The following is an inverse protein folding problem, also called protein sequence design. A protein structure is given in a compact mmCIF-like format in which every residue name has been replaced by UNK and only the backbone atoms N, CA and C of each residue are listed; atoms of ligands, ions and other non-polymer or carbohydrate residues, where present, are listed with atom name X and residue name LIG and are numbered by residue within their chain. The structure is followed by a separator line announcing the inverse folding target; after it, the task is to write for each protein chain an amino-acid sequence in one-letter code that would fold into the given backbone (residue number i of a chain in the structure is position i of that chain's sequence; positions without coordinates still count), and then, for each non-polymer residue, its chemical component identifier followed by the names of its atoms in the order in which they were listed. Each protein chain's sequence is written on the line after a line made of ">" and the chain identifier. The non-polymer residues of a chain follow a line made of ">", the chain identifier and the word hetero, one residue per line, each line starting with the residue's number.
data_IF_957461552386
#
_entry.id   IF_957461552386
#
_cell.length_a   1.000
_cell.length_b   1.000
_cell.length_c   1.000
_cell.angle_alpha   90.00
_cell.angle_beta   90.00
_cell.angle_gamma   90.00
#
_symmetry.space_group_name_H-M   'P 1'
#
loop_
_entity.id
_entity.type
_entity.pdbx_description
1 polymer ?
#
# COMPACT_ATOMS: atom_id res chain seq x y z
N UNK A 1 -0.03 36.60 -36.80
CA UNK A 1 0.11 35.57 -36.45
C UNK A 1 -0.50 34.93 -35.50
N UNK A 2 -1.49 34.20 -36.27
CA UNK A 2 -2.29 33.93 -35.11
C UNK A 2 -2.59 31.95 -35.11
N UNK A 3 -1.79 31.68 -33.91
CA UNK A 3 -1.95 30.68 -33.46
C UNK A 3 -3.38 30.15 -32.71
N UNK A 4 -4.57 29.69 -33.45
CA UNK A 4 -5.56 29.30 -33.01
C UNK A 4 -4.87 27.85 -31.89
N UNK A 5 -4.82 27.46 -31.53
CA UNK A 5 -4.93 26.47 -30.39
C UNK A 5 -6.24 26.31 -30.00
N UNK A 6 -6.85 25.17 -30.77
CA UNK A 6 -8.12 24.50 -31.10
C UNK A 6 -7.94 23.57 -29.81
N UNK A 7 -8.92 23.46 -28.89
CA UNK A 7 -8.89 22.24 -28.08
C UNK A 7 -9.55 21.46 -28.31
N UNK A 8 -9.35 19.92 -28.11
CA UNK A 8 -10.17 18.59 -28.55
C UNK A 8 -11.26 18.98 -28.33
N UNK A 9 -12.03 19.58 -27.53
CA UNK A 9 -13.48 19.66 -27.35
C UNK A 9 -14.05 20.70 -28.25
N UNK A 10 -12.98 22.03 -28.99
CA UNK A 10 -13.23 22.95 -29.27
C UNK A 10 -13.91 22.13 -31.21
N UNK A 11 -12.64 21.55 -31.61
CA UNK A 11 -12.72 20.55 -32.40
C UNK A 11 -13.73 19.71 -32.74
N UNK A 12 -14.19 18.67 -31.36
CA UNK A 12 -15.48 18.09 -31.45
C UNK A 12 -16.48 18.93 -31.32
N UNK A 13 -17.12 20.39 -31.15
CA UNK A 13 -17.90 21.18 -30.97
C UNK A 13 -18.11 21.64 -32.61
N UNK A 14 -17.17 22.02 -33.67
CA UNK A 14 -16.86 22.00 -34.97
C UNK A 14 -17.64 21.01 -35.83
N UNK A 15 -16.82 20.51 -35.40
CA UNK A 15 -17.59 18.71 -36.25
C UNK A 15 -19.06 18.56 -36.31
N UNK A 16 -19.44 18.41 -35.06
CA UNK A 16 -21.43 18.78 -34.65
C UNK A 16 -22.09 20.10 -35.03
N UNK A 17 -21.42 21.05 -35.06
CA UNK A 17 -21.83 22.60 -35.65
C UNK A 17 -22.09 21.77 -36.93
N UNK A 18 -21.15 21.41 -37.95
CA UNK A 18 -21.12 21.55 -39.39
C UNK A 18 -21.64 20.07 -39.75
N UNK A 19 -22.32 19.27 -38.69
CA UNK A 19 -22.57 18.34 -38.92
C UNK A 19 -24.72 18.81 -38.98
N UNK A 20 -24.86 19.52 -37.77
CA UNK A 20 -26.24 20.33 -38.15
C UNK A 20 -26.39 21.16 -39.14
N UNK A 21 -25.33 22.10 -39.69
CA UNK A 21 -25.73 22.28 -40.44
C UNK A 21 -26.53 21.87 -41.79
N UNK A 22 -25.95 20.99 -42.41
CA UNK A 22 -26.69 20.03 -43.13
C UNK A 22 -25.93 19.78 -44.43
N UNK A 23 -25.05 20.92 -44.78
CA UNK A 23 -24.15 21.36 -46.01
C UNK A 23 -23.32 20.22 -47.04
N UNK A 24 -22.59 19.06 -45.80
CA UNK A 24 -21.78 17.91 -46.13
C UNK A 24 -22.60 16.78 -45.80
N UNK A 25 -22.15 15.64 -46.42
CA UNK A 25 -22.29 14.09 -45.73
C UNK A 25 -21.49 13.91 -44.61
N UNK A 26 -22.19 13.13 -44.04
CA UNK A 26 -21.66 12.60 -42.61
C UNK A 26 -20.15 11.54 -42.93
N UNK A 27 -19.88 11.33 -43.97
CA UNK A 27 -18.95 10.52 -45.01
C UNK A 27 -17.94 11.87 -45.22
N UNK A 28 -18.52 12.76 -45.80
CA UNK A 28 -17.20 13.86 -45.71
C UNK A 28 -16.94 14.31 -44.65
N UNK A 29 -17.47 14.60 -43.81
CA UNK A 29 -17.29 15.59 -42.35
C UNK A 29 -16.08 15.02 -41.82
N UNK A 30 -16.25 13.34 -41.84
CA UNK A 30 -15.64 12.12 -41.35
C UNK A 30 -14.29 12.43 -41.83
N UNK A 31 -14.21 12.33 -42.90
CA UNK A 31 -13.16 12.38 -43.56
C UNK A 31 -12.61 13.66 -43.59
N UNK A 32 -12.62 14.87 -43.67
CA UNK A 32 -12.63 16.38 -43.16
C UNK A 32 -11.81 16.16 -42.13
N UNK A 33 -12.31 15.83 -40.88
CA UNK A 33 -11.70 15.70 -39.48
C UNK A 33 -11.15 14.66 -38.88
N UNK A 34 -10.45 13.68 -40.17
CA UNK A 34 -10.04 12.70 -39.59
C UNK A 34 -10.86 11.92 -38.76
N UNK A 35 -11.68 11.47 -38.65
CA UNK A 35 -12.39 10.83 -37.83
C UNK A 35 -13.28 9.59 -38.76
N UNK A 36 -13.61 8.40 -37.67
CA UNK A 36 -14.37 7.19 -38.46
C UNK A 36 -15.87 7.54 -38.06
N UNK A 37 -16.67 7.00 -39.07
CA UNK A 37 -18.10 7.60 -39.39
C UNK A 37 -18.67 7.30 -38.02
N UNK A 38 -18.15 5.89 -37.47
CA UNK A 38 -18.97 5.72 -36.32
C UNK A 38 -18.70 6.30 -34.80
N UNK A 39 -17.39 7.28 -35.12
CA UNK A 39 -17.31 8.62 -34.04
C UNK A 39 -18.10 9.68 -34.08
N UNK A 40 -17.87 10.03 -35.19
CA UNK A 40 -19.28 10.94 -35.91
C UNK A 40 -20.23 10.77 -35.52
N UNK A 41 -21.00 9.71 -35.85
CA UNK A 41 -22.42 9.31 -35.38
C UNK A 41 -22.57 9.43 -33.45
N UNK A 42 -21.70 8.85 -32.88
CA UNK A 42 -21.76 8.36 -31.80
C UNK A 42 -21.50 9.96 -30.99
N UNK A 43 -20.60 11.23 -31.75
CA UNK A 43 -20.32 12.55 -31.39
C UNK A 43 -21.51 13.37 -31.55
N UNK A 44 -22.55 12.95 -32.63
CA UNK A 44 -24.07 14.06 -32.94
C UNK A 44 -25.10 13.30 -32.01
N UNK A 45 -25.16 12.28 -31.82
CA UNK A 45 -26.05 11.20 -30.77
C UNK A 45 -25.88 12.01 -29.43
N UNK A 46 -24.46 11.79 -28.85
CA UNK A 46 -24.38 12.94 -27.34
C UNK A 46 -24.56 14.15 -27.48
N UNK A 47 -24.84 14.93 -28.95
CA UNK A 47 -25.04 16.43 -28.85
C UNK A 47 -26.36 16.74 -28.45
N UNK A 48 -26.80 15.66 -29.40
CA UNK A 48 -28.24 15.89 -29.22
C UNK A 48 -29.07 15.96 -27.84
N UNK A 49 -28.64 14.70 -26.86
CA UNK A 49 -29.37 14.38 -25.97
C UNK A 49 -28.61 14.87 -24.89
N UNK A 50 -27.25 15.65 -24.84
CA UNK A 50 -26.52 15.99 -24.00
C UNK A 50 -26.21 17.68 -24.04
N UNK A 51 -26.18 17.83 -25.26
CA UNK A 51 -25.93 19.44 -26.06
C UNK A 51 -23.97 18.83 -25.35
N UNK A 52 -23.28 20.48 -25.54
CA UNK A 52 -22.13 20.67 -25.67
C UNK A 52 -21.48 19.78 -24.75
N UNK A 53 -22.17 19.34 -23.22
CA UNK A 53 -21.33 18.42 -21.92
C UNK A 53 -21.48 17.12 -22.89
N UNK A 54 -22.03 16.49 -23.84
CA UNK A 54 -22.02 15.14 -24.00
C UNK A 54 -20.62 14.76 -24.78
N UNK A 55 -19.99 16.14 -25.58
CA UNK A 55 -18.49 15.42 -26.27
C UNK A 55 -17.69 15.52 -25.47
N UNK A 56 -17.29 15.83 -23.85
CA UNK A 56 -16.32 15.19 -22.90
C UNK A 56 -16.34 14.15 -23.26
N UNK A 57 -15.00 13.55 -23.09
CA UNK A 57 -14.52 12.08 -22.66
C UNK A 57 -14.93 11.62 -21.31
N UNK A 58 -15.99 10.42 -21.45
CA UNK A 58 -16.45 9.61 -20.36
C UNK A 58 -15.39 8.47 -19.71
N UNK A 59 -15.21 8.10 -18.57
CA UNK A 59 -14.92 7.14 -17.96
C UNK A 59 -14.95 6.37 -18.86
N UNK A 60 -13.95 5.34 -19.09
CA UNK A 60 -14.03 4.07 -19.91
C UNK A 60 -13.97 3.09 -18.79
N UNK A 61 -14.03 3.16 -17.77
CA UNK A 61 -14.35 2.08 -16.30
C UNK A 61 -15.51 1.29 -16.55
N UNK A 62 -15.27 -0.36 -16.28
CA UNK A 62 -16.47 -0.65 -16.22
C UNK A 62 -17.59 -0.45 -15.04
N UNK A 63 -18.73 0.30 -14.87
CA UNK A 63 -19.31 0.61 -13.68
C UNK A 63 -19.41 -0.45 -13.13
N UNK A 64 -19.68 -1.45 -13.34
CA UNK A 64 -20.02 -2.84 -12.69
C UNK A 64 -19.00 -4.17 -12.87
N UNK A 65 -18.24 -4.03 -11.94
CA UNK A 65 -17.13 -5.08 -11.98
C UNK A 65 -17.71 -6.61 -11.47
N UNK A 66 -17.73 -7.30 -12.43
CA UNK A 66 -18.65 -8.81 -11.52
C UNK A 66 -17.63 -9.59 -10.61
N UNK A 67 -16.31 -9.01 -10.27
CA UNK A 67 -15.54 -9.41 -9.87
C UNK A 67 -15.79 -8.80 -8.62
N UNK A 68 -16.37 -7.68 -8.04
CA UNK A 68 -15.93 -6.57 -7.13
C UNK A 68 -16.33 -7.79 -5.55
N UNK A 69 -15.52 -7.60 -4.54
CA UNK A 69 -16.13 -8.20 -3.43
C UNK A 69 -17.22 -7.65 -2.87
N UNK A 70 -18.36 -8.54 -2.63
CA UNK A 70 -19.62 -8.43 -1.96
C UNK A 70 -19.60 -6.71 -0.33
N UNK A 71 -20.14 -6.06 -0.50
CA UNK A 71 -20.29 -4.85 0.29
C UNK A 71 -20.46 -5.58 1.96
N UNK A 72 -21.08 -6.79 1.96
CA UNK A 72 -21.03 -6.80 3.24
C UNK A 72 -19.82 -7.70 3.95
N UNK A 73 -18.84 -8.17 2.77
CA UNK A 73 -17.36 -8.68 3.02
C UNK A 73 -16.92 -7.85 3.53
N UNK A 74 -16.68 -6.67 2.73
CA UNK A 74 -16.13 -5.15 2.85
C UNK A 74 -16.21 -4.63 4.18
N UNK A 75 -17.52 -4.09 4.51
CA UNK A 75 -17.57 -3.67 5.75
C UNK A 75 -16.90 -4.56 7.33
N UNK A 76 -17.08 -5.97 6.79
CA UNK A 76 -16.64 -7.15 7.98
C UNK A 76 -14.70 -6.70 7.86
N UNK A 77 -14.24 -6.82 6.73
CA UNK A 77 -12.61 -6.48 6.16
C UNK A 77 -12.76 -5.32 7.33
N UNK A 78 -12.88 -4.05 6.70
CA UNK A 78 -12.66 -2.80 7.71
C UNK A 78 -13.14 -3.37 8.97
N UNK A 79 -13.93 -3.30 9.43
CA UNK A 79 -14.50 -3.40 10.90
C UNK A 79 -13.59 -3.96 12.06
N UNK A 80 -12.93 -4.98 11.42
CA UNK A 80 -12.18 -6.42 11.94
C UNK A 80 -10.68 -5.37 12.13
N UNK A 81 -10.24 -4.50 10.74
CA UNK A 81 -9.41 -3.61 11.26
C UNK A 81 -9.11 -2.30 12.22
N UNK A 82 -10.45 -1.78 12.17
CA UNK A 82 -10.99 -0.65 12.68
C UNK A 82 -10.91 -1.18 14.54
N UNK A 83 -10.51 -2.43 14.71
CA UNK A 83 -10.93 -3.04 16.30
C UNK A 83 -9.76 -3.83 16.25
N UNK A 84 -8.41 -3.56 15.15
CA UNK A 84 -7.30 -4.42 15.43
C UNK A 84 -6.65 -3.58 14.60
N UNK A 85 -6.16 -2.28 15.14
CA UNK A 85 -5.18 -0.97 14.28
C UNK A 85 -4.06 -1.58 13.96
N UNK A 86 -3.10 -2.73 14.75
CA UNK A 86 -2.06 -3.04 14.46
C UNK A 86 -2.16 -4.21 13.61
N UNK A 87 -3.03 -4.71 13.34
CA UNK A 87 -3.10 -6.07 12.13
C UNK A 87 -2.92 -6.05 10.97
N UNK A 88 -1.91 -6.97 10.31
CA UNK A 88 -1.76 -6.54 8.77
C UNK A 88 -3.00 -7.53 7.87
N UNK A 89 -3.31 -7.43 6.75
CA UNK A 89 -3.87 -7.80 6.18
C UNK A 89 -4.45 -9.98 5.88
N UNK A 90 -2.98 -9.95 6.28
CA UNK A 90 -3.00 -11.90 6.45
C UNK A 90 -3.80 -11.87 7.97
N UNK A 91 -2.99 -11.65 8.83
CA UNK A 91 -3.72 -11.70 9.90
C UNK A 91 -5.16 -11.43 10.41
N UNK A 92 -5.93 -10.43 9.55
CA UNK A 92 -7.32 -10.21 9.71
C UNK A 92 -7.98 -10.77 9.14
N UNK A 93 -7.20 -11.76 7.86
CA UNK A 93 -7.94 -12.54 7.07
C UNK A 93 -7.99 -13.65 7.65
N UNK A 94 -6.53 -14.59 8.31
CA UNK A 94 -6.81 -15.65 9.07
C UNK A 94 -7.91 -15.24 10.57
N UNK A 95 -8.70 -14.31 10.72
CA UNK A 95 -9.84 -14.14 12.37
C UNK A 95 -10.61 -14.09 11.48
N UNK A 96 -10.48 -13.72 10.12
CA UNK A 96 -12.27 -13.65 9.96
C UNK A 96 -12.38 -15.15 8.98
N UNK A 97 -11.52 -15.66 8.55
CA UNK A 97 -11.42 -16.87 7.76
C UNK A 97 -11.64 -18.17 9.29
N UNK A 98 -11.95 -17.73 10.75
CA UNK A 98 -11.35 -18.43 11.82
C UNK A 98 -12.76 -18.58 12.63
N UNK A 99 -13.46 -17.46 12.16
CA UNK A 99 -14.85 -16.76 12.64
C UNK A 99 -15.99 -17.18 11.83
N UNK A 100 -15.86 -17.30 10.77
CA UNK A 100 -16.63 -17.12 9.57
C UNK A 100 -16.50 -18.30 8.30
N UNK A 101 -15.94 -19.49 8.81
CA UNK A 101 -15.46 -20.50 7.37
C UNK A 101 -16.21 -20.64 6.50
N UNK A 102 -17.70 -20.38 6.57
CA UNK A 102 -18.86 -20.23 5.45
C UNK A 102 -18.90 -19.40 4.83
N UNK A 103 -17.88 -18.35 4.45
CA UNK A 103 -18.10 -17.40 4.13
C UNK A 103 -16.68 -17.79 2.95
N UNK A 104 -17.62 -17.15 1.67
CA UNK A 104 -15.81 -17.09 0.82
C UNK A 104 -15.50 -15.59 0.44
N UNK A 105 -14.47 -15.62 1.55
CA UNK A 105 -13.74 -14.28 1.85
C UNK A 105 -12.43 -14.45 0.80
N UNK A 106 -12.31 -12.71 0.50
CA UNK A 106 -10.84 -12.54 -0.71
C UNK A 106 -10.05 -13.32 0.14
N UNK A 107 -8.98 -12.89 -0.82
CA UNK A 107 -7.51 -13.37 -0.66
C UNK A 107 -7.01 -12.10 0.20
N UNK A 108 -5.46 -12.29 0.66
CA UNK A 108 -5.12 -11.47 1.82
C UNK A 108 -4.56 -10.06 0.81
N UNK A 109 -4.60 -10.50 -0.30
CA UNK A 109 -3.76 -9.14 -1.06
C UNK A 109 -5.34 -8.63 -1.67
N UNK A 110 -6.38 -9.05 -1.98
CA UNK A 110 -7.49 -8.04 -2.21
C UNK A 110 -7.98 -7.44 -1.06
N UNK A 111 -8.23 -8.05 0.46
CA UNK A 111 -8.18 -7.42 1.58
C UNK A 111 -7.45 -6.14 1.74
N UNK A 112 -6.03 -6.21 1.35
CA UNK A 112 -5.32 -5.46 1.53
C UNK A 112 -5.57 -4.10 0.91
N UNK A 113 -5.81 -4.51 -0.96
CA UNK A 113 -6.21 -3.42 -1.38
C UNK A 113 -7.96 -2.43 -1.33
N UNK A 114 -8.63 -3.41 -0.18
CA UNK A 114 -9.77 -2.99 0.01
C UNK A 114 -9.36 -2.21 1.39
N UNK A 115 -9.03 -2.43 2.23
CA UNK A 115 -8.09 -1.71 3.53
C UNK A 115 -7.21 -0.09 3.01
N UNK A 116 -6.26 -0.47 1.98
CA UNK A 116 -5.83 0.53 1.26
C UNK A 116 -6.82 1.71 0.94
N UNK A 117 -7.82 1.41 -0.11
CA UNK A 117 -9.13 2.03 -0.58
C UNK A 117 -9.74 3.14 0.53
N UNK A 118 -9.93 2.27 1.48
CA UNK A 118 -10.64 3.02 2.98
C UNK A 118 -9.67 3.50 3.62
N UNK A 119 -8.66 4.01 3.69
CA UNK A 119 -7.43 5.08 3.99
C UNK A 119 -7.19 3.94 5.17
N UNK A 120 -7.39 2.83 5.23
CA UNK A 120 -6.74 1.61 6.85
C UNK A 120 -5.26 1.19 6.45
N UNK A 121 -4.34 1.41 5.55
CA UNK A 121 -3.40 1.02 5.61
C UNK A 121 -2.34 2.05 5.33
N UNK A 122 -1.72 2.80 6.59
CA UNK A 122 -0.72 3.53 6.61
C UNK A 122 0.70 3.12 6.14
N UNK A 123 1.59 3.99 5.65
CA UNK A 123 2.87 3.46 5.86
C UNK A 123 3.71 3.04 6.72
N UNK A 124 4.58 1.96 7.07
CA UNK A 124 5.20 1.82 7.89
C UNK A 124 6.42 2.42 8.00
N UNK A 125 6.26 3.06 9.70
CA UNK A 125 7.49 3.94 10.48
C UNK A 125 8.48 3.03 10.05
N UNK A 126 9.64 4.01 9.68
CA UNK A 126 10.91 3.38 9.19
C UNK A 126 11.22 3.15 10.56
N UNK A 127 12.21 1.72 10.82
CA UNK A 127 12.38 1.71 12.22
C UNK A 127 14.04 1.69 12.23
N UNK A 128 14.28 3.17 13.14
CA UNK A 128 15.24 3.63 13.48
C UNK A 128 16.71 2.36 13.83
N UNK A 129 17.31 2.18 12.79
CA UNK A 129 18.54 0.97 12.81
C UNK A 129 19.47 1.45 14.22
N UNK A 130 19.60 0.55 15.33
CA UNK A 130 20.66 1.17 16.40
C UNK A 130 21.92 1.39 15.60
N UNK A 131 22.19 2.87 16.35
CA UNK A 131 23.68 3.05 15.95
C UNK A 131 24.88 2.07 16.19
N UNK A 132 25.13 1.49 15.46
CA UNK A 132 26.25 0.13 16.16
C UNK A 132 27.19 0.76 16.57
N UNK A 133 27.85 0.22 18.04
CA UNK A 133 28.44 0.92 18.62
C UNK A 133 30.07 1.03 18.08
N UNK A 134 30.34 1.11 17.21
CA UNK A 134 31.72 1.50 16.52
C UNK A 134 32.06 0.49 16.01
N UNK A 135 33.45 0.98 15.70
CA UNK A 135 34.52 -0.52 15.71
C UNK A 135 35.25 -0.92 16.67
N UNK A 136 35.06 -1.78 17.31
CA UNK A 136 35.57 -2.88 18.49
C UNK A 136 37.02 -2.89 18.16
N UNK A 137 37.90 -3.02 19.02
CA UNK A 137 39.29 -3.49 18.63
C UNK A 137 39.45 -4.76 18.54
N UNK A 138 39.98 -5.11 17.50
CA UNK A 138 40.39 -6.45 17.36
C UNK A 138 41.40 -7.40 18.60
N UNK A 139 40.71 -9.15 18.63
CA UNK A 139 41.68 -9.66 19.59
C UNK A 139 42.45 -10.10 19.18
N UNK A 140 43.55 -9.94 19.24
CA UNK A 140 45.21 -10.65 17.96
C UNK A 140 45.62 -11.19 18.86
N UNK A 141 45.64 -11.24 20.61
CA UNK A 141 46.36 -12.27 21.29
C UNK A 141 45.61 -12.37 22.95
N UNK A 142 45.29 -13.18 23.60
CA UNK A 142 45.24 -13.49 24.85
C UNK A 142 45.52 -12.33 25.81
N UNK A 143 44.35 -11.57 26.35
CA UNK A 143 44.13 -10.89 27.27
C UNK A 143 43.90 -9.03 26.22
N UNK A 144 44.09 -9.19 25.57
CA UNK A 144 44.18 -7.46 24.17
C UNK A 144 42.50 -7.59 24.20
N UNK A 145 41.59 -8.09 24.57
CA UNK A 145 40.33 -7.27 24.73
C UNK A 145 39.14 -8.61 25.49
N UNK A 146 38.78 -7.89 26.48
CA UNK A 146 37.70 -8.24 27.47
C UNK A 146 36.34 -8.31 26.88
N UNK A 147 35.61 -8.90 27.06
CA UNK A 147 34.38 -9.06 26.47
C UNK A 147 33.47 -9.68 27.88
N UNK A 148 32.64 -8.51 28.55
CA UNK A 148 31.75 -8.81 29.44
C UNK A 148 30.39 -8.50 29.00
N UNK A 149 29.71 -9.59 29.61
CA UNK A 149 27.82 -9.43 29.20
C UNK A 149 27.56 -9.84 30.54
N UNK A 150 26.44 -9.57 30.71
CA UNK A 150 24.63 -10.23 31.79
C UNK A 150 24.52 -11.12 30.60
N UNK A 151 23.89 -12.40 31.90
CA UNK A 151 22.84 -13.35 31.00
C UNK A 151 21.50 -12.95 30.88
N UNK A 152 21.30 -12.02 31.53
CA UNK A 152 20.22 -11.51 32.05
C UNK A 152 19.61 -12.47 33.60
N UNK A 153 18.26 -11.60 34.11
CA UNK A 153 18.39 -12.15 35.75
C UNK A 153 17.26 -13.13 35.99
N UNK A 154 18.18 -14.00 37.30
CA UNK A 154 17.09 -15.04 37.56
C UNK A 154 16.95 -14.62 39.34
N UNK A 155 15.93 -15.52 39.94
CA UNK A 155 15.62 -15.43 41.14
C UNK A 155 16.44 -16.33 42.57
N UNK A 156 16.90 -16.56 43.15
CA UNK A 156 17.67 -17.35 43.64
C UNK A 156 16.54 -17.81 44.67
N UNK A 157 16.76 -19.21 45.48
CA UNK A 157 15.78 -19.81 46.15
C UNK A 157 15.01 -19.06 47.26
N UNK A 158 15.89 -18.14 47.72
CA UNK A 158 16.26 -17.37 49.03
C UNK A 158 15.36 -15.67 48.09
N UNK A 159 14.89 -15.76 46.75
CA UNK A 159 14.66 -14.53 46.11
C UNK A 159 14.92 -13.80 45.95
N UNK A 160 16.69 -13.24 45.86
CA UNK A 160 17.63 -12.37 45.78
C UNK A 160 17.90 -12.55 44.23
N UNK A 161 17.55 -11.29 43.62
CA UNK A 161 17.72 -10.90 42.24
C UNK A 161 19.17 -11.42 41.54
N UNK A 162 19.61 -12.43 41.17
CA UNK A 162 20.95 -12.93 40.76
C UNK A 162 20.58 -12.03 38.70
N UNK A 163 21.91 -11.29 38.36
CA UNK A 163 22.09 -11.03 37.26
C UNK A 163 23.63 -11.65 37.47
N UNK A 164 23.96 -12.63 37.09
CA UNK A 164 25.53 -13.55 36.41
C UNK A 164 26.01 -12.18 35.09
N UNK A 165 27.01 -11.85 35.62
CA UNK A 165 27.91 -10.56 34.94
C UNK A 165 28.90 -11.85 34.37
N UNK A 166 29.35 -12.25 33.09
CA UNK A 166 30.78 -13.00 32.73
C UNK A 166 31.46 -11.97 31.99
N UNK A 167 32.46 -12.04 32.33
CA UNK A 167 33.78 -11.88 31.53
C UNK A 167 35.00 -13.06 31.17
N UNK A 168 34.90 -12.46 29.58
CA UNK A 168 35.70 -13.48 28.60
C UNK A 168 36.69 -12.74 28.01
N UNK A 169 37.89 -13.40 27.82
CA UNK A 169 38.81 -13.05 26.71
C UNK A 169 38.33 -13.00 25.51
N UNK A 170 38.33 -12.22 24.88
CA UNK A 170 37.79 -12.24 23.37
C UNK A 170 38.48 -13.26 22.54
N UNK A 171 40.02 -13.34 22.56
CA UNK A 171 40.42 -14.29 21.48
C UNK A 171 40.58 -15.73 22.16
N UNK A 172 40.57 -16.02 23.16
CA UNK A 172 41.01 -17.06 23.68
C UNK A 172 39.55 -18.07 23.98
N UNK A 173 38.58 -17.29 24.26
CA UNK A 173 37.39 -17.57 24.96
C UNK A 173 37.60 -17.90 26.28
N UNK A 174 38.49 -17.87 27.04
CA UNK A 174 38.54 -18.52 28.40
C UNK A 174 37.64 -17.27 29.59
N UNK A 175 37.23 -17.98 30.20
CA UNK A 175 36.48 -17.10 30.90
C UNK A 175 37.04 -16.67 32.24
N UNK A 176 37.37 -15.06 32.10
CA UNK A 176 38.15 -14.96 33.39
C UNK A 176 37.32 -14.86 34.71
N UNK A 177 36.11 -14.49 34.28
CA UNK A 177 35.39 -14.07 35.56
C UNK A 177 33.92 -14.23 35.86
N UNK A 178 33.19 -14.98 36.67
CA UNK A 178 31.84 -15.28 36.87
C UNK A 178 31.51 -15.04 37.75
N UNK A 179 30.26 -13.75 38.23
CA UNK A 179 30.06 -13.61 39.26
C UNK A 179 28.36 -13.29 39.50
N UNK A 180 28.33 -13.32 40.94
CA UNK A 180 26.72 -13.18 40.66
C UNK A 180 26.00 -11.96 40.95
N UNK A 181 26.34 -10.93 40.24
CA UNK A 181 25.48 -9.56 41.03
C UNK A 181 24.18 -9.02 40.84
N UNK A 182 23.99 -8.39 42.33
CA UNK A 182 22.71 -7.87 41.95
C UNK A 182 22.38 -6.80 41.16
N UNK A 183 20.95 -6.42 41.20
CA UNK A 183 20.77 -5.22 40.48
C UNK A 183 20.86 -4.19 41.27
N UNK A 184 22.26 -3.42 40.50
CA UNK A 184 22.98 -2.23 41.12
C UNK A 184 21.61 -1.14 41.29
N UNK A 185 21.14 -0.58 42.59
CA UNK A 185 20.44 0.18 42.85
C UNK A 185 21.36 1.84 41.98
#
# INVERSE_FOLDING_TARGET
>A
MVWRETGIMDERLRFVVECLAGDETMTQLCADFGVSRKIGYKWLGRYREFGPEGLHDRPRAPLNHGRATAVDLVERIVAAKEAHPLWGPKKIMARLQRTAPELAWPSASTAGAILERHGLVGRRRARWKAAGNGPWPQAEEPNAVWTGDHKGWFRTRDGWRCEPLTVMDASCRYLLALEATGSTA
#
